data_IF_562878385344
#
_entry.id   IF_562878385344
#
_cell.length_a   1.000
_cell.length_b   1.000
_cell.length_c   1.000
_cell.angle_alpha   90.00
_cell.angle_beta   90.00
_cell.angle_gamma   90.00
#
_symmetry.space_group_name_H-M   'P 1'
#
loop_
_entity.id
_entity.type
_entity.pdbx_description
1 polymer ?
#
# COMPACT_ATOMS: atom_id res chain seq x y z
N UNK A 1 1.41 -7.58 16.77
CA UNK A 1 2.28 -7.35 15.76
C UNK A 1 1.47 -8.28 14.55
N UNK A 2 1.38 -8.36 13.39
CA UNK A 2 1.51 -9.49 12.56
C UNK A 2 2.18 -10.14 12.86
N UNK A 3 1.67 -11.22 12.09
CA UNK A 3 2.86 -12.48 12.17
C UNK A 3 4.01 -12.46 11.05
N UNK A 4 5.24 -13.30 11.23
CA UNK A 4 6.12 -13.02 10.44
C UNK A 4 5.30 -14.01 8.31
N UNK A 5 4.48 -14.89 8.59
CA UNK A 5 4.09 -15.01 6.98
C UNK A 5 3.66 -13.96 6.52
N UNK A 6 2.74 -13.15 7.02
CA UNK A 6 2.03 -11.96 6.97
C UNK A 6 2.89 -10.98 6.46
N UNK A 7 3.78 -10.80 7.18
CA UNK A 7 5.29 -9.50 7.12
C UNK A 7 5.67 -9.71 5.46
N UNK A 8 6.09 -11.24 5.41
CA UNK A 8 6.60 -11.97 4.55
C UNK A 8 5.86 -11.41 3.42
N UNK A 9 4.42 -11.83 3.46
CA UNK A 9 3.42 -11.25 1.96
C UNK A 9 3.73 -9.91 1.70
N UNK A 10 3.52 -8.90 2.43
CA UNK A 10 3.69 -7.82 2.73
C UNK A 10 5.60 -7.39 1.88
N UNK A 11 6.78 -7.94 2.16
CA UNK A 11 7.69 -7.61 1.36
C UNK A 11 7.51 -8.02 0.29
N UNK A 12 7.31 -9.52 0.02
CA UNK A 12 7.38 -9.80 -1.22
C UNK A 12 6.13 -9.02 -2.58
N UNK A 13 6.92 -7.82 -3.24
CA UNK A 13 5.92 -7.05 -3.99
C UNK A 13 5.36 -7.46 -5.26
N UNK A 14 5.23 -9.09 -5.94
CA UNK A 14 5.08 -10.24 -6.83
C UNK A 14 3.91 -11.42 -5.93
N UNK A 15 4.48 -11.82 -4.84
CA UNK A 15 3.40 -12.77 -3.87
C UNK A 15 2.27 -12.05 -3.37
N UNK A 16 2.58 -10.41 -3.02
CA UNK A 16 1.54 -9.27 -2.22
C UNK A 16 0.64 -9.00 -3.70
N UNK A 17 1.02 -9.08 -4.28
CA UNK A 17 -0.02 -8.72 -5.94
C UNK A 17 -0.66 -9.56 -6.28
N UNK A 18 -0.11 -10.78 -6.37
CA UNK A 18 -0.65 -12.29 -6.77
C UNK A 18 -1.73 -12.72 -6.03
N UNK A 19 -1.89 -12.30 -4.51
CA UNK A 19 -2.60 -12.32 -3.69
C UNK A 19 -3.68 -11.33 -3.33
N UNK A 20 -3.61 -10.33 -3.76
CA UNK A 20 -4.51 -9.41 -3.82
C UNK A 20 -5.23 -9.54 -4.83
N UNK A 21 -4.54 -9.79 -6.35
CA UNK A 21 -5.46 -10.77 -7.58
C UNK A 21 -6.21 -11.59 -7.33
N UNK A 22 -5.90 -12.65 -6.55
CA UNK A 22 -6.41 -13.80 -6.50
C UNK A 22 -8.11 -13.82 -5.56
N UNK A 23 -7.79 -12.45 -4.65
CA UNK A 23 -9.22 -12.37 -4.08
C UNK A 23 -9.64 -11.57 -4.39
N UNK A 24 -9.24 -10.84 -5.76
CA UNK A 24 -10.48 -10.04 -6.12
C UNK A 24 -10.34 -8.17 -5.71
N UNK A 25 -9.30 -8.05 -4.83
CA UNK A 25 -8.73 -7.12 -4.33
C UNK A 25 -7.99 -6.03 -5.33
N UNK A 26 -8.37 -4.71 -5.49
CA UNK A 26 -7.81 -3.51 -6.10
C UNK A 26 -6.05 -3.52 -5.80
N UNK A 27 -6.00 -4.00 -7.03
CA UNK A 27 -4.16 -3.46 -6.80
C UNK A 27 -3.37 -3.30 -8.00
N UNK A 28 -2.36 -2.40 -8.12
CA UNK A 28 -1.48 -2.28 -9.19
C UNK A 28 -1.37 -3.13 -10.04
N UNK A 29 -1.45 -3.25 -11.34
CA UNK A 29 -1.28 -4.66 -12.13
C UNK A 29 0.40 -4.81 -12.10
N UNK A 30 1.23 -6.27 -12.20
CA UNK A 30 2.12 -5.92 -11.99
C UNK A 30 2.95 -7.74 -12.38
N UNK A 31 3.55 -7.55 -13.57
CA UNK A 31 4.72 -8.85 -14.31
C UNK A 31 5.57 -8.41 -13.74
N UNK A 32 6.13 -10.29 -13.49
CA UNK A 32 7.33 -10.73 -12.73
C UNK A 32 8.28 -11.01 -13.90
N UNK A 33 8.40 -10.99 -14.79
CA UNK A 33 9.94 -10.88 -15.55
C UNK A 33 9.33 -10.22 -17.06
N UNK A 34 9.75 -9.80 -18.19
CA UNK A 34 9.49 -9.23 -19.86
C UNK A 34 8.90 -10.34 -20.27
N UNK A 35 8.98 -11.45 -19.69
CA UNK A 35 8.33 -12.54 -20.88
C UNK A 35 6.58 -12.31 -20.47
N UNK A 36 6.53 -12.29 -19.08
CA UNK A 36 5.18 -12.14 -18.68
C UNK A 36 4.64 -10.30 -18.97
N UNK A 37 5.45 -9.52 -18.89
CA UNK A 37 5.05 -8.79 -19.32
C UNK A 37 4.07 -7.89 -20.82
N UNK A 38 5.50 -9.20 -21.54
CA UNK A 38 4.99 -9.10 -23.44
C UNK A 38 3.53 -10.06 -23.11
N UNK A 39 3.51 -10.84 -22.82
CA UNK A 39 2.48 -11.52 -22.80
C UNK A 39 0.93 -10.92 -21.83
N UNK A 40 1.09 -10.07 -20.96
CA UNK A 40 -0.03 -9.47 -20.36
C UNK A 40 0.13 -8.26 -21.20
N UNK A 41 0.78 -7.43 -22.06
CA UNK A 41 0.66 -6.66 -23.15
C UNK A 41 -0.04 -6.16 -23.86
N UNK A 42 0.04 -8.01 -24.52
CA UNK A 42 -0.83 -8.34 -25.73
C UNK A 42 -1.79 -8.87 -25.17
N UNK A 43 -2.61 -9.12 -24.16
CA UNK A 43 -3.60 -9.05 -23.67
C UNK A 43 -4.50 -8.15 -22.76
N UNK A 44 -3.68 -7.20 -22.98
CA UNK A 44 -4.39 -5.51 -22.99
C UNK A 44 -4.35 -5.24 -21.43
N UNK A 45 -3.79 -6.16 -20.40
CA UNK A 45 -4.15 -6.28 -18.94
C UNK A 45 -2.99 -4.90 -18.51
N UNK A 46 -1.88 -4.77 -19.02
CA UNK A 46 -1.02 -3.72 -18.59
C UNK A 46 -0.39 -2.41 -20.13
N UNK A 47 -0.42 -2.19 -19.61
CA UNK A 47 0.12 -0.43 -21.00
C UNK A 47 1.11 0.25 -20.73
N UNK A 48 2.14 0.54 -21.40
CA UNK A 48 2.71 1.79 -21.10
C UNK A 48 2.01 3.45 -20.98
N UNK A 49 2.63 3.82 -20.16
CA UNK A 49 4.01 4.23 -19.24
C UNK A 49 3.67 2.32 -18.44
N UNK A 50 5.13 1.70 -18.06
CA UNK A 50 5.00 1.27 -16.53
C UNK A 50 6.00 1.80 -15.61
N UNK A 51 5.60 1.14 -14.38
CA UNK A 51 6.78 1.20 -13.02
C UNK A 51 7.87 0.24 -13.31
N UNK A 52 8.98 0.21 -12.95
CA UNK A 52 10.31 -1.03 -13.33
C UNK A 52 10.89 -0.49 -11.67
N UNK A 53 10.52 -1.92 -10.95
CA UNK A 53 11.42 -1.57 -9.74
C UNK A 53 11.72 -2.56 -9.18
N UNK A 54 13.12 -2.70 -8.49
CA UNK A 54 13.38 -4.33 -7.98
C UNK A 54 12.75 -4.76 -7.60
N UNK A 55 12.68 -6.33 -7.30
CA UNK A 55 11.94 -7.63 -6.51
C UNK A 55 11.89 -7.02 -5.17
N UNK A 56 13.30 -6.53 -4.91
CA UNK A 56 13.52 -6.56 -3.30
C UNK A 56 14.06 -4.64 -2.82
N UNK A 57 13.95 -4.58 -2.08
CA UNK A 57 14.00 -2.93 -1.75
C UNK A 57 13.28 -2.00 -0.94
N UNK A 58 13.56 -1.45 -0.45
CA UNK A 58 12.36 -0.02 -0.41
C UNK A 58 12.93 1.33 0.01
N UNK A 59 11.84 2.62 0.04
CA UNK A 59 12.46 3.86 -0.15
C UNK A 59 12.58 4.30 -1.32
N UNK A 60 11.76 3.73 -2.72
CA UNK A 60 11.60 4.25 -3.94
C UNK A 60 12.94 4.16 -4.48
N UNK A 61 14.02 3.21 -3.85
CA UNK A 61 15.46 3.15 -4.46
C UNK A 61 15.22 2.09 -6.46
N UNK A 62 15.55 2.41 -7.36
CA UNK A 62 15.85 2.09 -8.34
C UNK A 62 14.74 1.71 -9.34
N UNK A 63 13.02 2.89 -8.90
CA UNK A 63 12.39 2.86 -9.77
C UNK A 63 13.04 3.68 -10.56
N UNK A 64 12.19 3.56 -11.62
CA UNK A 64 11.75 4.01 -13.27
C UNK A 64 11.04 3.86 -13.97
N UNK A 65 10.28 4.65 -14.28
CA UNK A 65 9.21 4.95 -15.42
C UNK A 65 9.58 4.69 -16.61
N UNK A 66 9.19 4.32 -17.25
CA UNK A 66 9.45 3.53 -18.48
C UNK A 66 8.38 3.10 -19.84
N UNK A 67 8.67 4.42 -20.58
CA UNK A 67 7.51 4.99 -21.49
C UNK A 67 7.38 3.80 -22.97
N UNK A 68 8.68 2.97 -22.98
CA UNK A 68 8.25 2.04 -24.13
C UNK A 68 9.47 0.69 -24.12
N UNK A 69 8.76 -0.26 -24.78
CA UNK A 69 9.22 -1.87 -24.95
C UNK A 69 10.84 -1.82 -24.96
N UNK A 70 11.04 -0.97 -25.46
CA UNK A 70 13.23 -0.89 -26.07
C UNK A 70 14.03 -0.86 -24.91
N UNK A 71 13.66 0.56 -23.84
CA UNK A 71 14.10 1.03 -22.99
C UNK A 71 13.79 -0.01 -22.11
N UNK A 72 12.57 -0.82 -21.70
CA UNK A 72 11.91 -1.77 -20.37
C UNK A 72 13.19 -2.48 -20.93
N UNK A 73 13.18 -3.04 -22.03
CA UNK A 73 14.12 -4.24 -22.77
C UNK A 73 15.96 -4.09 -21.97
N UNK A 74 16.13 -2.46 -22.31
CA UNK A 74 17.41 -2.53 -21.68
C UNK A 74 17.66 -2.69 -20.39
N UNK A 75 17.05 -1.99 -19.59
CA UNK A 75 17.09 -1.83 -18.16
C UNK A 75 16.67 -3.41 -17.99
N UNK A 76 15.52 -4.40 -18.28
CA UNK A 76 16.25 -5.90 -17.44
C UNK A 76 16.93 -6.70 -17.98
N UNK A 77 17.79 -6.07 -18.91
CA UNK A 77 18.72 -6.68 -19.29
C UNK A 77 20.07 -6.28 -18.50
N UNK A 78 20.42 -5.35 -18.06
CA UNK A 78 21.80 -4.48 -17.43
C UNK A 78 21.24 -4.54 -15.82
N UNK A 79 19.92 -5.26 -15.72
CA UNK A 79 19.62 -4.79 -14.05
C UNK A 79 20.80 -6.19 -13.60
N UNK A 80 21.55 -5.75 -11.94
CA UNK A 80 21.82 -6.61 -11.38
C UNK A 80 21.42 -7.64 -10.65
N UNK A 81 19.49 -7.25 -10.58
CA UNK A 81 18.71 -7.77 -9.64
C UNK A 81 17.09 -8.07 -10.65
N UNK A 82 16.75 -9.13 -10.23
CA UNK A 82 15.29 -9.10 -10.89
C UNK A 82 14.32 -8.16 -10.77
N UNK A 83 13.75 -7.69 -11.82
CA UNK A 83 12.80 -6.36 -11.69
C UNK A 83 11.06 -7.15 -12.10
N UNK A 84 10.29 -5.99 -11.46
CA UNK A 84 8.71 -6.21 -11.45
C UNK A 84 8.66 -4.84 -12.36
N UNK A 85 7.63 -5.58 -13.20
CA UNK A 85 7.03 -4.64 -13.91
C UNK A 85 5.61 -4.21 -13.58
N UNK A 86 5.16 -2.74 -13.38
CA UNK A 86 3.86 -2.08 -12.82
C UNK A 86 3.45 -1.46 -13.31
N UNK A 87 2.30 -1.33 -13.48
CA UNK A 87 1.25 -0.04 -13.84
C UNK A 87 1.50 0.99 -13.31
N UNK A 88 1.73 1.94 -14.44
CA UNK A 88 1.94 3.26 -13.71
C UNK A 88 0.68 3.90 -13.25
N UNK A 89 0.58 4.32 -11.84
CA UNK A 89 -0.05 5.37 -11.68
C UNK A 89 -0.35 6.17 -12.00
N UNK A 90 -1.08 6.87 -13.06
CA UNK A 90 -1.56 8.53 -13.34
C UNK A 90 -3.07 8.60 -12.66
N UNK A 91 -2.46 8.97 -10.74
CA UNK A 91 -3.62 9.49 -10.00
C UNK A 91 -3.50 9.85 -9.04
N UNK A 92 -4.13 10.39 -8.02
CA UNK A 92 -3.95 10.74 -6.57
C UNK A 92 -3.34 9.76 -5.97
N UNK A 93 -2.34 9.87 -5.09
CA UNK A 93 -1.75 9.16 -4.26
C UNK A 93 -2.07 9.52 -3.06
N UNK A 94 -2.83 8.60 -1.63
CA UNK A 94 -3.26 8.25 -0.67
C UNK A 94 -2.46 7.48 0.93
N UNK A 95 -1.97 7.90 1.54
CA UNK A 95 -2.13 7.29 2.64
C UNK A 95 -2.78 6.77 3.41
N UNK A 96 -2.81 5.78 3.98
CA UNK A 96 -3.63 5.03 5.68
C UNK A 96 -2.74 4.59 6.38
N UNK A 97 -2.91 4.65 7.38
CA UNK A 97 -2.34 4.68 8.57
C UNK A 97 -3.66 3.71 9.55
N UNK A 98 -3.26 2.34 9.57
CA UNK A 98 -4.37 1.25 9.78
C UNK A 98 -3.93 0.69 11.54
N UNK A 99 -4.70 0.58 12.65
CA UNK A 99 -4.69 -0.24 13.35
C UNK A 99 -5.53 -1.17 13.52
N UNK A 100 -5.10 -2.34 13.52
CA UNK A 100 -5.77 -3.62 13.56
C UNK A 100 -5.14 -4.38 15.02
N UNK A 101 -6.70 -4.48 15.81
CA UNK A 101 -6.59 -4.91 17.53
C UNK A 101 -6.25 -6.53 17.83
N UNK A 102 -5.72 -6.12 18.64
CA UNK A 102 -4.69 -7.62 18.66
C UNK A 102 -5.49 -8.64 19.20
N UNK A 103 -6.46 -8.28 19.75
CA UNK A 103 -7.53 -8.90 20.87
C UNK A 103 -8.25 -9.47 19.43
N UNK A 104 -9.37 -9.15 19.07
CA UNK A 104 -10.14 -9.09 18.26
C UNK A 104 -10.22 -9.13 16.41
N UNK A 105 -8.74 -8.81 16.50
CA UNK A 105 -8.47 -8.87 15.03
C UNK A 105 -8.79 -8.68 14.20
N UNK A 106 -9.63 -7.16 14.29
CA UNK A 106 -10.23 -6.52 13.73
C UNK A 106 -9.70 -4.84 13.35
N UNK A 107 -9.79 -4.07 12.15
CA UNK A 107 -9.77 -2.76 11.82
C UNK A 107 -10.45 -2.19 13.07
N UNK A 108 -9.54 -1.34 14.12
CA UNK A 108 -10.55 -0.65 14.60
C UNK A 108 -10.43 0.99 14.87
N UNK A 109 -9.30 1.31 14.09
CA UNK A 109 -8.53 2.63 13.67
C UNK A 109 -8.57 2.98 12.29
N UNK A 110 -9.03 3.47 11.16
CA UNK A 110 -8.23 4.15 9.95
C UNK A 110 -8.32 5.23 9.95
N UNK A 111 -6.96 5.69 9.59
CA UNK A 111 -7.06 7.43 8.89
C UNK A 111 -6.49 7.83 7.65
N UNK A 112 -6.86 8.06 7.01
CA UNK A 112 -6.77 8.58 5.59
C UNK A 112 -6.25 9.72 5.25
N UNK A 113 -5.15 9.96 4.08
CA UNK A 113 -4.76 11.32 3.82
C UNK A 113 -4.62 11.02 2.37
N UNK A 114 -4.81 12.20 1.93
CA UNK A 114 -4.35 12.47 0.58
C UNK A 114 -2.72 13.44 0.66
N UNK A 115 -1.81 12.01 -0.42
CA UNK A 115 -0.41 12.50 -0.37
C UNK A 115 -0.80 14.10 -1.48
N UNK A 116 0.17 15.44 -0.69
CA UNK A 116 0.09 16.71 -1.59
C UNK A 116 1.67 16.76 -1.74
N UNK A 117 2.67 16.24 -0.78
CA UNK A 117 3.98 16.62 -1.40
C UNK A 117 4.97 15.14 -0.67
N UNK A 118 5.49 14.75 -1.56
CA UNK A 118 6.54 13.86 -1.47
C UNK A 118 7.95 14.52 -1.68
N UNK A 119 8.99 13.30 -0.44
CA UNK A 119 10.45 14.19 -0.19
C UNK A 119 11.32 13.23 0.34
N UNK A 120 12.34 12.88 -0.54
CA UNK A 120 12.65 11.36 -0.16
C UNK A 120 12.17 9.92 -0.11
N UNK A 121 10.37 9.68 -0.78
CA UNK A 121 9.86 8.44 -0.52
C UNK A 121 9.43 8.75 1.04
N UNK A 122 8.89 9.91 1.65
CA UNK A 122 8.55 9.67 2.22
C UNK A 122 7.60 10.69 2.24
N UNK A 123 5.89 10.56 2.78
CA UNK A 123 5.08 11.79 3.29
C UNK A 123 5.71 13.34 3.84
N UNK A 124 6.13 14.32 3.18
CA UNK A 124 6.22 15.77 3.62
C UNK A 124 4.96 16.75 4.07
N UNK A 125 4.34 16.22 3.16
CA UNK A 125 2.76 17.32 3.08
C UNK A 125 1.54 16.51 2.83
N UNK A 126 0.38 15.91 4.04
CA UNK A 126 -0.73 15.33 3.27
C UNK A 126 -2.06 16.52 3.87
N UNK A 127 -2.90 15.74 3.53
CA UNK A 127 -4.25 16.34 3.78
C UNK A 127 -5.61 15.20 4.59
N UNK A 128 -5.70 15.12 5.40
CA UNK A 128 -6.98 14.49 5.99
C UNK A 128 -8.18 14.20 5.20
N UNK A 129 -8.11 13.03 4.89
CA UNK A 129 -9.55 12.75 4.02
C UNK A 129 -10.42 11.39 4.45
N UNK A 130 -12.26 11.37 4.20
CA UNK A 130 -12.53 10.70 4.48
C UNK A 130 -13.07 10.15 3.57
N UNK A 131 -13.37 8.76 2.93
CA UNK A 131 -13.85 8.49 2.08
C UNK A 131 -14.11 7.10 2.62
N UNK A 132 -15.89 6.48 2.59
CA UNK A 132 -16.21 5.47 2.99
C UNK A 132 -15.68 4.20 1.83
N UNK A 133 -15.27 4.24 0.35
CA UNK A 133 -15.28 3.58 0.04
C UNK A 133 -13.80 3.08 -0.22
N UNK A 134 -13.05 4.32 0.19
CA UNK A 134 -11.37 3.62 0.68
C UNK A 134 -11.63 3.35 1.89
N UNK A 135 -12.31 3.32 2.77
CA UNK A 135 -11.80 2.55 4.37
C UNK A 135 -12.49 0.88 3.71
N UNK A 136 -13.72 0.80 3.16
CA UNK A 136 -14.31 -0.52 2.33
C UNK A 136 -13.19 -1.13 1.76
N UNK A 137 -12.15 -0.86 0.99
CA UNK A 137 -10.94 -1.19 0.13
C UNK A 137 -9.94 -1.77 0.98
N UNK A 138 -9.77 -1.05 2.56
CA UNK A 138 -8.92 -0.81 3.22
C UNK A 138 -9.21 -2.37 4.42
N UNK A 139 -10.15 -2.18 4.61
CA UNK A 139 -10.92 -3.41 5.62
C UNK A 139 -10.39 -4.86 5.01
N UNK A 140 -11.19 -5.08 3.40
CA UNK A 140 -11.06 -5.70 3.09
C UNK A 140 -9.90 -6.51 2.41
N UNK A 141 -8.91 -5.64 2.70
CA UNK A 141 -7.38 -5.97 2.18
C UNK A 141 -6.80 -6.04 3.38
N UNK A 142 -6.77 -5.53 4.45
CA UNK A 142 -6.03 -6.18 5.92
C UNK A 142 -7.01 -7.34 6.38
N UNK A 143 -8.01 -7.59 6.30
CA UNK A 143 -8.67 -8.78 6.56
C UNK A 143 -8.18 -10.33 5.51
N UNK A 144 -8.03 -10.12 4.35
CA UNK A 144 -7.56 -10.89 3.21
C UNK A 144 -5.86 -11.58 3.67
N UNK A 145 -4.90 -10.53 4.43
CA UNK A 145 -3.92 -10.63 4.58
C UNK A 145 -3.28 -10.61 6.22
N UNK A 146 -4.69 -11.31 6.89
CA UNK A 146 -4.57 -11.18 8.11
C UNK A 146 -3.67 -10.45 9.38
N UNK A 147 -2.95 -9.46 8.83
CA UNK A 147 -2.43 -8.26 9.70
C UNK A 147 -2.75 -8.28 10.98
N UNK A 148 -2.04 -7.54 11.84
CA UNK A 148 -2.35 -6.88 13.17
C UNK A 148 -1.54 -6.35 13.68
N UNK A 149 -1.91 -5.10 14.53
CA UNK A 149 -1.10 -4.03 14.95
C UNK A 149 -1.16 -2.93 14.30
N UNK A 150 0.25 -1.91 14.34
CA UNK A 150 -0.23 -1.15 13.34
C UNK A 150 0.49 -0.83 12.28
N UNK A 151 -0.23 -0.45 10.65
CA UNK A 151 0.04 -0.80 9.13
C UNK A 151 0.22 0.85 8.92
N UNK A 152 0.76 0.59 7.73
CA UNK A 152 1.34 1.77 7.05
C UNK A 152 0.63 1.29 5.58
N UNK A 153 -0.25 1.89 5.34
CA UNK A 153 -0.50 1.28 3.07
C UNK A 153 -0.69 2.51 2.14
N UNK A 154 -0.02 2.54 1.31
CA UNK A 154 0.20 3.67 0.01
C UNK A 154 -0.86 3.15 -0.63
N UNK A 155 -1.79 4.03 -1.63
CA UNK A 155 -2.96 3.95 -2.87
C UNK A 155 -3.46 4.68 -3.77
N UNK A 156 -3.41 4.13 -4.65
CA UNK A 156 -3.53 5.28 -5.88
C UNK A 156 -4.98 5.17 -6.04
N UNK A 157 -5.41 6.29 -6.19
CA UNK A 157 -7.35 6.31 -7.17
C UNK A 157 -6.79 7.32 -8.35
N UNK A 158 -7.17 6.26 -8.74
CA UNK A 158 -7.09 6.20 -10.74
C UNK A 158 -8.80 6.21 -11.16
N UNK A 159 -8.97 6.91 -11.71
CA UNK A 159 -10.36 6.70 -12.07
C UNK A 159 -11.37 6.98 -11.46
N UNK A 160 -11.21 7.35 -10.16
CA UNK A 160 -12.17 7.36 -9.39
C UNK A 160 -11.90 5.76 -8.16
N UNK A 161 -11.37 5.05 -8.79
CA UNK A 161 -11.07 3.29 -8.17
C UNK A 161 -9.94 3.61 -7.30
N UNK A 162 -9.97 2.82 -5.93
CA UNK A 162 -8.92 2.96 -5.15
C UNK A 162 -8.05 1.26 -5.39
N UNK A 163 -6.22 1.91 -5.49
CA UNK A 163 -5.52 0.64 -6.28
C UNK A 163 -4.48 0.32 -5.09
N UNK A 164 -4.25 -0.57 -3.93
CA UNK A 164 -3.39 -1.09 -3.18
C UNK A 164 -2.06 -0.69 -3.94
N UNK A 165 -1.17 -0.01 -3.61
CA UNK A 165 0.29 0.16 -4.03
C UNK A 165 1.47 -1.07 -3.17
N UNK A 166 1.58 -0.59 -1.98
CA UNK A 166 2.15 -1.36 -1.11
C UNK A 166 1.46 -1.24 0.58
N UNK A 167 1.91 -2.50 1.38
CA UNK A 167 1.46 -2.47 2.37
C UNK A 167 2.77 -2.36 3.51
N UNK A 168 2.99 -1.68 4.34
CA UNK A 168 3.88 -2.01 5.42
C UNK A 168 3.45 -2.49 6.82
N UNK A 169 3.43 -3.84 6.94
CA UNK A 169 3.00 -3.83 8.52
C UNK A 169 3.84 -3.34 10.13
N UNK A 170 3.78 -2.01 9.88
CA UNK A 170 4.56 -1.19 11.24
C UNK A 170 3.86 0.02 10.86
N UNK A 171 4.43 1.72 11.72
CA UNK A 171 3.80 2.59 11.98
C UNK A 171 4.86 3.23 10.42
N UNK A 172 3.99 3.71 9.59
CA UNK A 172 3.95 4.67 8.79
C UNK A 172 5.45 6.18 8.83
N UNK A 173 6.54 6.56 8.56
CA UNK A 173 6.94 7.84 8.62
C UNK A 173 5.83 9.26 8.64
N UNK A 174 4.65 8.66 7.77
CA UNK A 174 3.62 9.62 7.91
C UNK A 174 2.44 9.77 9.58
N UNK A 175 2.60 8.78 10.25
CA UNK A 175 1.71 8.72 11.12
C UNK A 175 1.61 10.00 12.42
N UNK A 176 2.91 11.06 12.03
CA UNK A 176 2.49 11.76 13.38
C UNK A 176 1.01 12.93 12.89
N UNK A 177 0.69 12.71 11.42
CA UNK A 177 -0.30 13.01 11.12
C UNK A 177 -1.57 13.05 11.94
N UNK A 178 -1.42 11.66 11.45
CA UNK A 178 -2.68 10.80 12.33
C UNK A 178 -2.75 10.50 13.56
N UNK A 179 -1.54 11.25 14.30
CA UNK A 179 -1.19 11.11 15.70
C UNK A 179 -2.05 12.80 16.17
N UNK A 180 -1.80 13.88 15.13
CA UNK A 180 -2.30 15.39 15.39
C UNK A 180 -4.26 15.37 14.89
N UNK A 181 -4.64 14.21 14.50
CA UNK A 181 -5.86 14.56 14.00
C UNK A 181 -6.73 13.34 15.25
N UNK A 182 -6.11 13.34 16.51
CA UNK A 182 -6.31 12.53 17.32
C UNK A 182 -6.35 10.55 17.46
N UNK A 183 -5.42 10.49 16.07
CA UNK A 183 -5.68 9.03 16.33
C UNK A 183 -4.63 8.19 16.69
N UNK A 184 -4.91 7.77 17.51
CA UNK A 184 -3.69 7.43 19.08
C UNK A 184 -3.16 5.91 19.26
N UNK A 185 -2.93 4.92 18.28
CA UNK A 185 -2.23 3.85 18.08
C UNK A 185 -1.49 3.56 19.47
N UNK A 186 -0.72 4.49 19.84
CA UNK A 186 -0.25 4.17 21.17
C UNK A 186 -0.46 3.74 22.26
N UNK A 187 -2.23 4.47 22.25
CA UNK A 187 -2.72 3.89 23.21
C UNK A 187 -4.14 3.02 23.31
N UNK A 188 -4.13 2.65 21.77
CA UNK A 188 -4.81 1.05 21.20
C UNK A 188 -4.02 0.38 22.01
N UNK A 189 -3.03 0.47 21.59
CA UNK A 189 -1.27 -0.54 21.83
C UNK A 189 -1.92 -0.78 23.17
N UNK A 190 -1.62 0.23 23.99
CA UNK A 190 -1.35 -0.57 25.71
C UNK A 190 -2.75 -0.96 26.11
N UNK A 191 -4.12 -0.56 25.38
CA UNK A 191 -5.36 -1.16 26.42
C UNK A 191 -4.92 -2.92 25.67
N UNK A 192 -4.77 -3.40 24.59
CA UNK A 192 -4.55 -4.57 24.31
C UNK A 192 -3.34 -5.37 24.65
N UNK A 193 -2.37 -4.77 25.34
CA UNK A 193 -1.34 -5.11 26.16
C UNK A 193 -1.84 -5.20 27.58
N UNK A 194 -3.10 -4.69 27.95
CA UNK A 194 -3.75 -5.43 29.26
C UNK A 194 -4.44 -6.21 29.09
N UNK A 195 -4.82 -6.51 27.96
CA UNK A 195 -5.85 -7.56 27.95
C UNK A 195 -7.43 -7.26 27.42
N UNK A 196 -7.13 -6.05 26.89
CA UNK A 196 -8.68 -5.32 26.51
C UNK A 196 -8.43 -5.16 25.29
N UNK A 197 -10.29 -5.04 24.17
CA UNK A 197 -10.19 -5.12 23.30
C UNK A 197 -10.60 -3.58 23.28
N UNK A 198 -9.77 -3.29 21.28
CA UNK A 198 -10.58 -1.68 21.32
C UNK A 198 -11.65 -1.54 20.74
N UNK A 199 -12.87 -0.84 21.15
CA UNK A 199 -13.92 0.14 20.25
C UNK A 199 -13.42 0.25 19.08
N UNK A 200 -14.34 0.47 17.59
CA UNK A 200 -13.93 0.61 16.73
C UNK A 200 -14.36 2.15 16.36
N UNK A 201 -13.22 3.14 15.96
CA UNK A 201 -13.29 4.30 15.70
C UNK A 201 -12.78 4.55 14.40
N UNK A 202 -13.06 3.75 13.65
CA UNK A 202 -13.01 4.08 12.08
C UNK A 202 -13.20 5.57 11.67
N UNK A 203 -12.61 6.55 11.05
CA UNK A 203 -13.17 7.59 10.75
C UNK A 203 -13.33 8.94 11.73
N UNK A 204 -13.24 8.60 12.91
CA UNK A 204 -13.45 9.33 14.09
C UNK A 204 -12.08 10.19 14.01
N UNK A 205 -11.81 11.08 13.25
CA UNK A 205 -11.29 12.34 13.16
C UNK A 205 -11.52 13.18 12.18
N UNK A 206 -10.85 14.70 12.11
CA UNK A 206 -11.18 15.49 11.54
C UNK A 206 -10.51 15.43 9.85
N UNK A 207 -11.45 15.38 8.65
CA UNK A 207 -11.04 16.15 7.66
C UNK A 207 -10.45 17.23 7.29
N UNK A 208 -9.50 17.23 6.03
CA UNK A 208 -9.42 18.57 5.58
C UNK A 208 -7.81 19.24 6.10
N UNK A 209 -7.73 18.32 7.39
CA UNK A 209 -6.29 18.94 8.26
C UNK A 209 -4.81 19.13 7.51
#
# INVERSE_FOLDING_TARGET
>A
VSDAESVAVCRDKYGFFSLLQKNGLPVLYTSASLEEFDSDYAEGKIAFPVFVKPVRGCGSVGISRVDNRELLGVLCRYSKEPLLIQQYADGEEFGADIYVDLISKKPVAIFTKKKVRMRAGETEKSISVKDPALFEVIEKTVSALSLAGPIDMDIFRIDGKYYISEINPRFGGGYPHAWHCNVRFPELIAKNLLGEENEPQIGAYEADM
#
